data_IF_747857720629
#
_entry.id   IF_747857720629
#
_cell.length_a   1.000
_cell.length_b   1.000
_cell.length_c   1.000
_cell.angle_alpha   90.00
_cell.angle_beta   90.00
_cell.angle_gamma   90.00
#
_symmetry.space_group_name_H-M   'P 1'
#
loop_
_entity.id
_entity.type
_entity.pdbx_description
1 polymer ?
#
# COMPACT_ATOMS: atom_id res chain seq x y z
N UNK A 1 -39.21 -17.86 -36.34
CA UNK A 1 -38.43 -19.16 -35.89
C UNK A 1 -37.21 -18.43 -35.04
N UNK A 2 -36.92 -18.58 -33.79
CA UNK A 2 -35.60 -18.62 -32.89
C UNK A 2 -35.87 -17.55 -32.48
N UNK A 3 -36.75 -16.93 -31.35
CA UNK A 3 -36.39 -17.98 -29.97
C UNK A 3 -36.21 -16.66 -28.83
N UNK A 4 -36.45 -16.59 -27.79
CA UNK A 4 -36.46 -15.46 -26.68
C UNK A 4 -35.80 -15.66 -25.81
N UNK A 5 -34.77 -14.98 -25.40
CA UNK A 5 -33.59 -15.50 -24.10
C UNK A 5 -34.48 -15.13 -22.99
N UNK A 6 -34.93 -16.12 -21.89
CA UNK A 6 -35.54 -15.73 -20.70
C UNK A 6 -34.50 -15.56 -19.80
N UNK A 7 -34.35 -14.84 -19.16
CA UNK A 7 -33.16 -14.51 -18.17
C UNK A 7 -33.88 -14.87 -16.73
N UNK A 8 -33.94 -15.76 -16.34
CA UNK A 8 -34.27 -16.39 -15.41
C UNK A 8 -33.92 -16.25 -13.75
N UNK A 9 -34.62 -15.39 -13.21
CA UNK A 9 -33.86 -14.80 -11.63
C UNK A 9 -33.87 -16.27 -10.40
N UNK A 10 -32.89 -16.04 -10.21
CA UNK A 10 -33.31 -16.84 -8.74
C UNK A 10 -33.95 -16.12 -7.69
N UNK A 11 -34.90 -17.85 -6.65
CA UNK A 11 -35.91 -17.53 -6.16
C UNK A 11 -35.61 -17.36 -4.83
N UNK A 12 -35.96 -16.50 -3.81
CA UNK A 12 -35.35 -16.74 -2.45
C UNK A 12 -37.19 -17.08 -1.76
N UNK A 13 -36.75 -17.72 -0.82
CA UNK A 13 -37.41 -18.35 0.12
C UNK A 13 -37.29 -18.00 1.65
N UNK A 14 -38.50 -17.29 2.21
CA UNK A 14 -38.76 -16.81 3.34
C UNK A 14 -38.55 -18.00 4.44
N UNK A 15 -37.57 -18.25 5.67
CA UNK A 15 -38.37 -19.15 6.18
C UNK A 15 -38.56 -18.70 7.69
N UNK A 16 -39.96 -19.19 8.08
CA UNK A 16 -40.46 -18.53 9.40
C UNK A 16 -39.98 -18.35 10.62
N UNK A 17 -40.15 -17.45 11.14
CA UNK A 17 -40.36 -17.26 13.06
C UNK A 17 -41.20 -17.94 13.48
N UNK A 18 -40.27 -18.54 14.79
CA UNK A 18 -41.48 -19.50 15.00
C UNK A 18 -40.93 -19.25 16.96
N UNK A 19 -41.56 -18.05 17.69
CA UNK A 19 -41.25 -18.22 18.89
C UNK A 19 -41.61 -19.63 19.69
N UNK A 20 -41.16 -19.63 20.87
CA UNK A 20 -41.43 -20.92 21.93
C UNK A 20 -40.69 -21.30 22.22
N UNK A 21 -40.90 -20.38 24.16
CA UNK A 21 -40.34 -21.23 25.49
C UNK A 21 -40.39 -22.16 25.62
N UNK A 22 -39.37 -22.74 26.51
CA UNK A 22 -39.65 -23.52 27.83
C UNK A 22 -38.21 -23.56 28.63
N UNK A 23 -38.87 -23.62 29.82
CA UNK A 23 -37.35 -23.84 30.86
C UNK A 23 -37.20 -25.34 31.09
N UNK A 24 -35.91 -24.98 31.49
CA UNK A 24 -35.41 -26.26 32.52
C UNK A 24 -34.13 -26.06 33.60
N UNK A 25 -34.63 -26.41 34.44
CA UNK A 25 -33.76 -25.82 36.08
C UNK A 25 -32.55 -26.50 36.18
N UNK A 26 -31.50 -25.84 36.76
CA UNK A 26 -30.43 -26.53 37.08
C UNK A 26 -30.85 -27.73 38.13
N UNK A 27 -29.56 -29.02 38.07
CA UNK A 27 -28.77 -28.81 39.01
C UNK A 27 -27.53 -29.28 39.14
N UNK A 28 -26.70 -28.59 40.28
CA UNK A 28 -25.65 -28.73 40.62
C UNK A 28 -25.59 -29.45 41.64
N UNK A 29 -24.36 -30.53 41.22
CA UNK A 29 -23.44 -31.56 42.35
C UNK A 29 -23.02 -32.35 41.49
N UNK A 30 -21.44 -31.83 41.05
CA UNK A 30 -20.27 -32.22 41.92
C UNK A 30 -19.74 -33.76 41.63
N UNK A 31 -18.44 -33.48 41.31
CA UNK A 31 -17.00 -34.50 41.48
C UNK A 31 -17.44 -36.01 40.76
N UNK A 32 -16.81 -36.36 39.85
CA UNK A 32 -15.41 -37.46 39.58
C UNK A 32 -14.95 -36.69 38.32
N UNK A 33 -13.42 -36.91 38.77
CA UNK A 33 -12.44 -36.80 37.93
C UNK A 33 -11.74 -37.77 36.82
N UNK A 34 -11.82 -37.92 35.48
CA UNK A 34 -10.20 -38.04 35.42
C UNK A 34 -9.77 -38.34 33.62
N UNK A 35 -9.00 -37.32 33.37
CA UNK A 35 -8.08 -37.61 32.05
C UNK A 35 -8.56 -37.48 30.76
N UNK A 36 -8.35 -36.41 30.02
CA UNK A 36 -7.54 -36.45 28.61
C UNK A 36 -6.75 -35.19 28.45
N UNK A 37 -5.55 -34.85 28.16
CA UNK A 37 -4.83 -33.87 27.99
C UNK A 37 -4.61 -33.34 26.97
N UNK A 38 -5.27 -32.96 25.53
CA UNK A 38 -4.45 -32.21 25.31
C UNK A 38 -5.49 -30.65 24.66
N UNK A 39 -5.36 -29.63 25.43
CA UNK A 39 -5.39 -28.52 25.32
C UNK A 39 -4.18 -27.81 24.28
N UNK A 40 -4.93 -27.50 22.71
CA UNK A 40 -4.42 -27.10 21.74
C UNK A 40 -3.65 -25.52 22.74
N UNK A 41 -2.28 -26.05 22.45
CA UNK A 41 -1.52 -24.51 22.42
C UNK A 41 -1.72 -23.68 20.94
N UNK A 42 -3.05 -22.83 21.26
CA UNK A 42 -2.96 -21.90 20.10
C UNK A 42 -2.02 -20.63 19.51
N UNK A 43 -1.21 -21.20 18.78
CA UNK A 43 -0.02 -19.88 18.42
C UNK A 43 -1.35 -18.89 18.39
N UNK A 44 -1.35 -18.00 18.96
CA UNK A 44 -2.14 -16.45 18.18
C UNK A 44 -0.74 -15.34 18.13
N UNK A 45 -0.30 -16.38 16.22
CA UNK A 45 0.19 -15.25 15.38
C UNK A 45 -0.27 -14.10 15.40
N UNK A 46 -0.54 -12.97 16.33
CA UNK A 46 -0.81 -11.52 15.94
C UNK A 46 -0.31 -11.01 14.93
N UNK A 47 -0.94 -11.47 13.26
CA UNK A 47 -0.64 -10.68 12.26
C UNK A 47 -0.35 -9.04 12.59
N UNK A 48 0.57 -8.42 12.79
CA UNK A 48 0.81 -7.09 12.67
C UNK A 48 0.57 -6.80 11.28
N UNK A 49 -0.85 -5.98 11.33
CA UNK A 49 -1.55 -5.49 9.81
C UNK A 49 -0.60 -4.20 10.33
N UNK A 50 0.61 -4.36 9.90
CA UNK A 50 1.24 -2.40 9.91
C UNK A 50 0.60 -1.44 9.42
N UNK A 51 -0.45 -0.81 9.97
CA UNK A 51 -0.74 0.57 9.43
C UNK A 51 -0.59 1.27 8.89
N UNK A 52 -1.29 1.62 7.36
CA UNK A 52 -0.50 2.00 6.51
C UNK A 52 0.21 3.38 6.98
N UNK A 53 1.36 4.01 7.06
CA UNK A 53 1.82 5.04 7.40
C UNK A 53 0.79 6.06 6.38
N UNK A 54 0.55 7.29 7.56
CA UNK A 54 -0.14 8.63 6.53
C UNK A 54 0.81 9.50 5.88
N UNK A 55 0.70 9.39 4.46
CA UNK A 55 1.60 10.14 3.45
C UNK A 55 1.14 12.16 4.16
N UNK A 56 1.92 12.21 4.30
CA UNK A 56 1.95 13.91 4.52
C UNK A 56 1.09 14.97 3.29
N UNK A 57 0.01 15.41 3.55
CA UNK A 57 -0.85 15.78 2.36
C UNK A 57 -0.06 16.87 1.75
N UNK A 58 1.52 17.29 2.10
CA UNK A 58 2.28 18.56 1.59
C UNK A 58 3.40 17.57 1.08
N UNK A 59 3.61 16.52 0.97
CA UNK A 59 4.76 15.77 1.03
C UNK A 59 5.08 15.91 -0.85
N UNK A 60 6.42 16.60 -0.94
CA UNK A 60 7.19 16.74 -2.21
C UNK A 60 8.12 15.87 -2.25
N UNK A 61 8.92 15.20 -3.09
CA UNK A 61 10.21 14.60 -3.68
C UNK A 61 11.16 15.43 -2.52
N UNK A 62 12.28 14.65 -1.76
CA UNK A 62 13.30 15.15 -1.42
C UNK A 62 14.96 15.00 -2.11
N UNK A 63 15.77 15.92 -1.77
CA UNK A 63 17.08 15.67 -1.91
C UNK A 63 17.25 15.50 -3.52
N UNK A 64 16.17 16.04 -4.27
CA UNK A 64 16.45 16.25 -5.49
C UNK A 64 17.90 16.54 -5.81
N UNK A 65 18.53 16.10 -7.03
CA UNK A 65 19.81 16.93 -7.87
C UNK A 65 20.00 16.24 -9.09
N UNK A 66 20.85 16.96 -10.25
CA UNK A 66 20.94 16.30 -11.35
C UNK A 66 21.80 15.65 -11.39
N UNK A 67 22.33 14.23 -11.70
CA UNK A 67 23.48 13.39 -11.35
C UNK A 67 24.17 13.36 -12.75
N UNK A 68 23.66 13.48 -13.86
CA UNK A 68 23.62 13.74 -15.41
C UNK A 68 22.87 14.70 -16.31
N UNK A 69 23.39 15.53 -16.80
CA UNK A 69 22.33 16.47 -17.59
C UNK A 69 22.54 17.94 -16.78
N UNK A 70 21.77 18.95 -16.84
CA UNK A 70 21.06 20.26 -16.71
C UNK A 70 19.88 20.69 -16.28
N UNK A 71 19.91 21.71 -15.06
CA UNK A 71 18.31 22.28 -15.42
C UNK A 71 18.43 22.47 -13.65
N UNK A 72 16.86 22.97 -13.50
CA UNK A 72 17.07 23.57 -11.47
C UNK A 72 15.76 22.55 -11.14
N UNK A 73 15.66 23.13 -10.05
CA UNK A 73 14.92 22.33 -9.37
C UNK A 73 14.26 23.05 -8.13
N UNK A 74 13.13 23.80 -7.84
CA UNK A 74 12.52 24.31 -7.22
C UNK A 74 10.89 24.59 -7.19
N UNK A 75 10.54 24.59 -5.62
CA UNK A 75 9.26 24.63 -4.91
C UNK A 75 8.85 25.69 -4.78
N UNK A 76 7.96 25.56 -5.38
CA UNK A 76 6.92 27.48 -5.83
C UNK A 76 6.34 27.46 -4.75
N UNK A 77 6.72 28.41 -4.12
CA UNK A 77 6.37 29.21 -2.39
C UNK A 77 5.38 28.36 -1.72
N UNK A 78 4.05 28.89 -1.33
CA UNK A 78 3.25 27.96 -0.53
C UNK A 78 2.75 27.08 -1.30
N UNK A 79 2.76 26.73 -2.20
CA UNK A 79 2.04 26.01 -3.26
C UNK A 79 3.19 24.78 -3.43
N UNK A 80 2.47 23.58 -2.94
CA UNK A 80 2.72 21.99 -2.87
C UNK A 80 3.42 22.02 -4.14
N UNK A 81 4.39 22.53 -5.14
CA UNK A 81 4.31 22.17 -6.20
C UNK A 81 6.04 22.23 -6.57
N UNK A 82 6.64 21.12 -6.87
CA UNK A 82 8.03 21.30 -7.34
C UNK A 82 8.04 20.86 -8.82
N UNK A 83 8.82 22.22 -9.28
CA UNK A 83 9.35 22.60 -10.78
C UNK A 83 10.54 21.95 -10.80
N UNK A 84 10.82 21.27 -11.50
CA UNK A 84 11.88 20.59 -12.93
C UNK A 84 12.06 21.29 -13.68
N UNK A 85 13.15 22.19 -14.21
CA UNK A 85 13.35 22.78 -15.22
C UNK A 85 14.65 22.16 -16.02
N UNK A 86 14.75 20.93 -16.83
CA UNK A 86 15.59 20.29 -17.25
C UNK A 86 15.87 21.02 -18.74
N UNK A 87 17.04 21.58 -18.96
CA UNK A 87 17.32 22.35 -19.72
C UNK A 87 18.33 21.03 -21.16
N UNK A 88 18.84 20.27 -20.46
CA UNK A 88 19.79 19.09 -21.29
C UNK A 88 18.49 18.22 -21.92
N UNK A 89 19.05 17.84 -23.05
CA UNK A 89 18.24 16.99 -24.08
C UNK A 89 17.94 15.42 -23.15
N UNK A 90 18.79 15.13 -22.34
CA UNK A 90 18.72 14.15 -21.10
C UNK A 90 19.06 14.18 -19.54
N UNK A 91 18.39 13.95 -18.84
CA UNK A 91 18.68 14.43 -17.66
C UNK A 91 18.31 13.20 -16.84
N UNK A 92 19.26 13.09 -15.90
CA UNK A 92 19.14 12.10 -14.39
C UNK A 92 18.63 12.68 -13.10
N UNK A 93 17.98 12.71 -12.62
CA UNK A 93 17.89 12.90 -11.29
C UNK A 93 17.83 12.26 -10.52
N UNK A 94 19.01 12.17 -9.26
CA UNK A 94 18.67 11.33 -8.23
C UNK A 94 17.51 12.39 -7.17
N UNK A 95 17.13 11.37 -6.48
CA UNK A 95 16.02 11.65 -5.40
C UNK A 95 16.87 10.94 -3.98
N UNK A 96 16.28 11.40 -2.25
CA UNK A 96 16.52 10.65 -1.38
C UNK A 96 15.20 10.00 -1.58
N UNK A 97 14.13 10.45 -1.51
CA UNK A 97 13.20 9.66 -1.42
C UNK A 97 12.23 10.18 -2.53
N UNK A 98 11.55 9.63 -2.89
CA UNK A 98 10.31 10.16 -3.92
C UNK A 98 8.79 10.09 -3.42
N UNK A 99 8.24 10.65 -3.04
CA UNK A 99 6.61 10.39 -2.42
C UNK A 99 5.95 12.38 -3.00
N UNK A 100 4.89 12.01 -3.30
CA UNK A 100 4.11 12.96 -3.67
C UNK A 100 2.28 12.98 -2.61
N UNK A 101 2.47 14.08 -1.75
CA UNK A 101 1.30 14.27 -0.90
C UNK A 101 -0.20 14.14 -1.65
N UNK A 102 -1.18 14.31 -1.17
CA UNK A 102 -2.04 14.52 -1.77
C UNK A 102 -2.67 15.87 -2.20
N UNK A 103 -1.82 16.64 -2.12
CA UNK A 103 -1.48 18.33 -2.74
C UNK A 103 -1.04 18.46 -3.27
N UNK A 104 0.29 17.12 -3.48
CA UNK A 104 1.65 17.63 -3.88
C UNK A 104 1.73 17.48 -5.72
N UNK A 105 2.40 18.05 -5.87
CA UNK A 105 2.27 18.20 -7.68
C UNK A 105 3.46 18.20 -7.84
N UNK A 106 4.57 17.14 -8.83
CA UNK A 106 5.75 17.28 -9.52
C UNK A 106 5.59 17.92 -11.30
N UNK A 107 5.92 19.41 -10.98
CA UNK A 107 5.99 19.32 -12.66
C UNK A 107 7.69 19.34 -13.67
N UNK A 108 7.72 18.32 -14.60
CA UNK A 108 8.42 18.18 -15.02
C UNK A 108 8.88 19.15 -16.46
N UNK A 109 9.50 20.24 -16.42
CA UNK A 109 9.64 20.67 -18.02
C UNK A 109 10.94 20.29 -18.57
N UNK A 110 11.02 19.58 -19.47
CA UNK A 110 11.87 18.57 -20.01
C UNK A 110 12.12 18.72 -21.38
N UNK A 111 11.16 19.06 -22.50
CA UNK A 111 10.54 19.87 -23.42
C UNK A 111 10.45 18.99 -24.86
N UNK A 112 11.21 18.42 -25.44
CA UNK A 112 11.06 17.01 -26.26
C UNK A 112 12.39 16.04 -25.81
N UNK A 113 12.96 15.81 -24.51
CA UNK A 113 14.00 15.38 -23.93
C UNK A 113 13.16 14.32 -23.11
N UNK A 114 14.09 13.40 -22.43
CA UNK A 114 13.74 12.84 -21.04
C UNK A 114 14.46 13.07 -19.99
N UNK A 115 13.38 12.59 -18.85
CA UNK A 115 14.46 12.82 -17.45
C UNK A 115 13.81 11.18 -16.80
N UNK A 116 14.94 10.63 -16.24
CA UNK A 116 15.10 9.47 -15.63
C UNK A 116 15.05 9.72 -13.79
N UNK A 117 14.44 9.88 -13.11
CA UNK A 117 14.00 9.48 -11.77
C UNK A 117 14.90 8.61 -10.94
N UNK A 118 15.85 8.43 -10.01
CA UNK A 118 16.44 7.72 -9.70
C UNK A 118 15.97 7.83 -7.88
N UNK A 119 15.63 7.08 -6.89
CA UNK A 119 15.23 6.79 -5.95
C UNK A 119 16.59 5.99 -4.94
N UNK A 120 17.65 6.74 -3.74
CA UNK A 120 18.65 6.12 -3.50
C UNK A 120 18.73 6.11 -2.31
N UNK A 121 17.39 6.57 -1.67
CA UNK A 121 16.91 6.60 0.09
C UNK A 121 16.46 5.43 0.59
N UNK A 122 16.35 4.18 -0.18
CA UNK A 122 16.26 3.26 0.57
C UNK A 122 17.82 2.59 1.13
N UNK A 123 17.92 1.98 1.76
CA UNK A 123 18.99 0.81 2.02
C UNK A 123 19.37 -0.40 0.42
N UNK A 124 19.88 0.38 -0.71
CA UNK A 124 20.25 -0.74 -1.91
C UNK A 124 21.73 -0.89 -0.91
N UNK A 125 21.25 -2.39 -0.54
CA UNK A 125 22.29 -3.15 -0.52
C UNK A 125 23.05 -3.18 -1.36
N UNK A 126 24.38 -2.48 -1.32
CA UNK A 126 25.73 -1.93 -2.21
C UNK A 126 25.95 -3.35 -3.35
N UNK A 127 25.17 -3.24 -4.74
CA UNK A 127 25.39 -3.79 -5.75
C UNK A 127 26.16 -3.12 -6.16
N UNK A 128 27.62 -2.94 -5.59
CA UNK A 128 29.04 -2.65 -5.99
C UNK A 128 29.10 -3.46 -7.42
N UNK A 129 28.80 -3.57 -8.56
CA UNK A 129 29.23 -4.78 -9.56
C UNK A 129 30.78 -4.19 -9.52
N UNK A 130 31.22 -4.94 -9.08
CA UNK A 130 32.91 -4.79 -9.55
C UNK A 130 33.20 -5.49 -10.65
N UNK A 131 33.36 -4.23 -11.80
CA UNK A 131 33.66 -4.90 -13.18
C UNK A 131 35.47 -5.32 -12.68
N UNK A 132 36.08 -5.95 -12.55
CA UNK A 132 37.46 -6.53 -12.55
C UNK A 132 38.35 -6.27 -14.08
N UNK A 133 38.84 -5.36 -14.03
CA UNK A 133 39.91 -5.67 -15.55
C UNK A 133 40.95 -5.73 -15.27
N UNK A 134 41.88 -6.44 -15.43
CA UNK A 134 43.32 -6.63 -14.71
C UNK A 134 43.45 -8.01 -14.64
#
# INVERSE_FOLDING_TARGET
MGDAAEVRAPSFSPRPAMTGRASARIPRRLLATLATSTALVGAATAAHAGSPAAVPVNMLPQGGHFVSGMGSIGTQGLTETETITQTSQRGIIGFNSFSIGKSGTVKINNGRGATLDLVTGGNLGRASTAKRAG
#
